data_IF_110401236082
#
_entry.id   IF_110401236082
#
_cell.length_a   1.000
_cell.length_b   1.000
_cell.length_c   1.000
_cell.angle_alpha   90.00
_cell.angle_beta   90.00
_cell.angle_gamma   90.00
#
_symmetry.space_group_name_H-M   'P 1'
#
loop_
_entity.id
_entity.type
_entity.pdbx_description
1 polymer ?
#
# COMPACT_ATOMS: atom_id res chain seq x y z
N UNK A 1 17.01 -29.47 -13.37
CA UNK A 1 17.01 -28.47 -11.86
C UNK A 1 16.53 -26.99 -12.41
N UNK A 2 14.60 -27.36 -12.51
CA UNK A 2 14.08 -25.86 -13.71
C UNK A 2 13.84 -24.52 -12.47
N UNK A 3 14.91 -23.86 -13.04
CA UNK A 3 14.33 -22.58 -12.52
C UNK A 3 12.88 -22.16 -12.69
N UNK A 4 12.17 -21.87 -11.28
CA UNK A 4 11.06 -21.85 -11.26
C UNK A 4 11.10 -20.15 -11.52
N UNK A 5 11.04 -19.45 -12.40
CA UNK A 5 10.20 -18.14 -12.45
C UNK A 5 9.11 -17.73 -11.44
N UNK A 6 9.35 -17.32 -10.33
CA UNK A 6 8.57 -17.00 -9.71
C UNK A 6 7.75 -15.96 -9.84
N UNK A 7 6.41 -16.28 -10.42
CA UNK A 7 4.94 -15.40 -11.39
C UNK A 7 4.98 -14.52 -10.29
N UNK A 8 5.80 -13.48 -10.31
CA UNK A 8 5.83 -12.14 -9.45
C UNK A 8 4.14 -11.44 -9.97
N UNK A 9 3.52 -12.21 -9.36
CA UNK A 9 1.71 -11.75 -10.07
C UNK A 9 1.78 -9.76 -9.36
N UNK A 10 1.27 -9.13 -10.06
CA UNK A 10 1.35 -7.59 -10.26
C UNK A 10 1.71 -7.39 -8.64
N UNK A 11 2.45 -7.49 -7.48
CA UNK A 11 2.00 -6.68 -5.90
C UNK A 11 1.78 -5.34 -5.74
N UNK A 12 0.57 -5.03 -5.31
CA UNK A 12 -0.11 -3.62 -5.24
C UNK A 12 1.07 -2.76 -4.18
N UNK A 13 1.30 -1.56 -4.60
CA UNK A 13 1.91 -1.01 -3.58
C UNK A 13 1.22 0.28 -2.69
N UNK A 14 1.98 -0.31 -1.59
CA UNK A 14 0.72 1.03 -0.22
C UNK A 14 1.96 1.60 0.18
N UNK A 15 1.37 2.96 0.75
CA UNK A 15 2.10 3.80 1.38
C UNK A 15 1.44 4.39 2.83
N UNK A 16 2.53 3.98 3.80
CA UNK A 16 1.73 4.35 5.14
C UNK A 16 1.73 5.90 5.75
N UNK A 17 0.96 5.90 6.58
CA UNK A 17 0.97 7.38 7.10
C UNK A 17 1.02 7.10 8.88
N UNK A 18 1.69 8.15 9.22
CA UNK A 18 2.02 8.29 11.07
C UNK A 18 2.09 6.51 11.60
N UNK A 19 3.17 6.29 10.93
CA UNK A 19 4.16 4.93 11.25
C UNK A 19 5.59 5.47 11.64
N UNK A 20 6.30 4.28 11.05
CA UNK A 20 8.19 4.95 11.59
C UNK A 20 8.16 6.18 10.69
N UNK A 21 9.06 6.96 10.69
CA UNK A 21 9.71 8.44 10.76
C UNK A 21 10.75 7.48 9.45
N UNK A 22 10.14 8.13 7.92
CA UNK A 22 11.28 7.55 6.52
C UNK A 22 10.58 6.88 5.83
N UNK A 23 9.70 6.27 6.52
CA UNK A 23 8.61 5.03 5.78
C UNK A 23 7.65 5.40 5.27
N UNK A 24 6.91 6.83 6.04
CA UNK A 24 5.56 7.37 5.53
C UNK A 24 5.63 8.04 3.90
N UNK A 25 4.57 7.61 3.43
CA UNK A 25 4.50 7.91 1.94
C UNK A 25 4.97 7.44 1.15
N UNK A 26 6.51 6.48 1.12
CA UNK A 26 7.62 5.81 0.38
C UNK A 26 6.48 4.38 0.06
N UNK A 27 6.17 4.51 -1.25
CA UNK A 27 5.83 3.13 -2.06
C UNK A 27 6.14 1.82 -1.48
N UNK A 28 5.83 1.27 -0.80
CA UNK A 28 6.60 -0.06 -0.29
C UNK A 28 4.82 -1.14 -0.68
N UNK A 29 5.93 -2.78 -1.00
CA UNK A 29 5.36 -3.80 -1.35
C UNK A 29 5.26 -4.26 0.12
N UNK A 30 4.01 -4.80 0.61
CA UNK A 30 3.82 -5.49 1.86
C UNK A 30 3.68 -6.99 1.67
N UNK A 31 3.54 -7.72 2.26
CA UNK A 31 3.57 -9.54 2.08
C UNK A 31 2.07 -9.82 2.45
N UNK A 32 1.40 -9.01 3.70
CA UNK A 32 0.36 -9.43 4.20
C UNK A 32 -0.73 -8.70 3.62
N UNK A 33 -1.60 -9.07 2.20
CA UNK A 33 -3.04 -8.32 1.45
C UNK A 33 -3.96 -8.75 2.20
N UNK A 34 -4.35 -9.30 3.35
CA UNK A 34 -5.42 -9.41 4.03
C UNK A 34 -5.23 -8.16 4.70
N UNK A 35 -4.40 -7.99 5.80
CA UNK A 35 -4.34 -6.71 6.36
C UNK A 35 -4.48 -5.44 5.41
N UNK A 36 -3.99 -5.29 4.47
CA UNK A 36 -3.71 -4.40 3.45
C UNK A 36 -5.40 -3.85 2.64
N UNK A 37 -6.38 -4.82 2.34
CA UNK A 37 -7.56 -5.18 1.84
C UNK A 37 -8.38 -4.48 3.16
N UNK A 38 -8.00 -5.05 4.17
CA UNK A 38 -8.90 -3.63 5.34
C UNK A 38 -8.78 -2.32 5.60
N UNK A 39 -7.47 -2.22 5.66
CA UNK A 39 -7.01 -1.16 6.17
C UNK A 39 -6.37 -0.26 5.11
N UNK A 40 -6.39 -0.66 3.85
CA UNK A 40 -5.77 0.27 2.53
C UNK A 40 -7.40 1.45 1.89
N UNK A 41 -6.70 2.13 2.07
CA UNK A 41 -7.44 2.83 0.95
C UNK A 41 -7.72 2.51 -0.44
N UNK A 42 -8.98 2.03 -0.94
CA UNK A 42 -9.37 1.67 -1.98
C UNK A 42 -8.67 2.46 -2.95
N UNK A 43 -8.87 3.60 -3.42
CA UNK A 43 -8.61 4.35 -3.79
C UNK A 43 -6.95 5.14 -4.05
N UNK A 44 -6.40 5.17 -3.09
CA UNK A 44 -5.19 5.63 -3.08
C UNK A 44 -4.03 4.76 -2.22
N UNK A 45 -4.10 3.47 -1.82
CA UNK A 45 -3.88 2.95 -1.52
C UNK A 45 -2.86 2.77 -0.41
N UNK A 46 -3.19 4.31 0.10
CA UNK A 46 -2.25 4.36 1.27
C UNK A 46 -3.09 3.70 2.67
N UNK A 47 -2.08 3.26 3.69
CA UNK A 47 -2.94 3.07 5.27
C UNK A 47 -2.67 3.99 5.89
N UNK A 48 -3.92 4.64 6.40
CA UNK A 48 -4.12 5.53 7.07
C UNK A 48 -4.17 4.71 9.00
N UNK A 49 -4.06 5.60 9.36
CA UNK A 49 -4.20 5.70 11.21
C UNK A 49 -5.71 5.08 11.58
N UNK A 50 -6.29 5.86 10.76
CA UNK A 50 -7.88 5.54 10.65
C UNK A 50 -8.91 5.22 9.03
N UNK A 51 -8.95 4.40 8.94
CA UNK A 51 -10.11 4.06 7.80
C UNK A 51 -11.47 3.88 7.76
N UNK A 52 -12.00 4.67 6.39
CA UNK A 52 -13.29 4.67 7.37
C UNK A 52 -14.18 3.70 5.99
N UNK A 53 -14.55 2.57 6.13
CA UNK A 53 -15.31 1.84 5.66
C UNK A 53 -16.94 2.08 5.79
N UNK A 54 -16.91 1.94 4.49
CA UNK A 54 -18.22 2.23 4.04
C UNK A 54 -19.57 1.36 4.12
N UNK A 55 -20.66 1.48 3.65
CA UNK A 55 -21.65 0.47 4.25
C UNK A 55 -21.31 -0.94 2.85
N UNK A 56 -20.93 -0.16 1.92
CA UNK A 56 -20.45 -1.74 0.76
C UNK A 56 -19.44 -2.11 1.22
N UNK A 57 -18.77 -2.16 2.36
CA UNK A 57 -17.60 -2.76 3.06
C UNK A 57 -16.29 -1.99 2.65
N UNK A 58 -16.07 -1.56 1.06
CA UNK A 58 -14.90 -0.49 1.02
C UNK A 58 -14.65 0.49 1.52
N UNK A 59 -13.32 0.69 2.03
CA UNK A 59 -12.36 1.15 3.00
C UNK A 59 -11.52 2.35 1.97
N UNK A 60 -12.10 3.73 2.52
CA UNK A 60 -11.10 4.94 2.52
C UNK A 60 -10.47 5.50 3.21
N UNK A 61 -9.64 6.57 3.20
CA UNK A 61 -8.87 7.57 3.96
C UNK A 61 -9.75 8.23 3.80
N UNK A 62 -9.93 9.31 4.76
CA UNK A 62 -10.34 10.82 5.11
C UNK A 62 -10.11 11.57 4.74
N UNK A 63 -8.80 11.49 3.43
CA UNK A 63 -9.64 12.82 1.93
C UNK A 63 -10.03 12.28 1.03
N UNK A 64 -9.97 10.97 0.95
CA UNK A 64 -10.71 10.74 -0.25
C UNK A 64 -12.26 10.11 0.41
N UNK A 65 -12.14 10.02 1.19
CA UNK A 65 -14.09 10.12 2.29
C UNK A 65 -14.77 11.45 1.32
N UNK A 66 -13.54 12.46 2.04
CA UNK A 66 -14.28 13.98 1.62
C UNK A 66 -14.21 14.06 0.12
N UNK A 67 -14.13 13.49 -0.74
CA UNK A 67 -14.03 13.85 -1.78
C UNK A 67 -14.82 12.74 -2.75
N UNK A 68 -15.87 11.65 -1.97
CA UNK A 68 -16.72 10.88 -2.32
C UNK A 68 -17.98 11.54 -1.81
N UNK A 69 -18.49 12.90 -2.62
CA UNK A 69 -19.78 13.28 -3.04
C UNK A 69 -19.80 13.67 -4.55
N UNK A 70 -20.60 13.56 -5.19
CA UNK A 70 -20.98 13.76 -6.41
C UNK A 70 -21.73 15.15 -7.19
N UNK A 71 -21.97 15.27 -8.25
CA UNK A 71 -22.14 16.88 -8.79
C UNK A 71 -23.69 17.28 -7.75
N UNK A 72 -24.71 16.10 -7.62
CA UNK A 72 -25.35 16.59 -6.77
C UNK A 72 -25.68 16.51 -5.61
N UNK A 73 -24.32 16.70 -4.60
CA UNK A 73 -23.50 16.82 -3.62
C UNK A 73 -24.11 15.25 -2.75
N UNK A 74 -24.25 14.52 -3.41
CA UNK A 74 -24.48 12.88 -2.70
C UNK A 74 -23.56 12.18 -2.21
N UNK A 75 -23.57 11.44 -1.40
CA UNK A 75 -22.18 10.62 -1.01
C UNK A 75 -22.11 9.66 -1.60
N UNK A 76 -21.46 9.32 -2.51
CA UNK A 76 -21.38 7.74 -3.19
C UNK A 76 -19.87 7.16 -3.26
N UNK A 77 -19.91 5.87 -3.03
CA UNK A 77 -18.74 5.36 -3.06
C UNK A 77 -17.94 5.20 -4.01
N UNK A 78 -16.93 5.25 -3.97
CA UNK A 78 -16.16 5.43 -5.49
C UNK A 78 -15.73 4.53 -6.47
N UNK A 79 -16.03 3.19 -5.91
CA UNK A 79 -15.32 1.83 -6.20
C UNK A 79 -16.58 1.34 -7.31
N UNK A 80 -17.86 1.33 -6.52
CA UNK A 80 -19.08 1.09 -6.88
C UNK A 80 -20.47 2.06 -7.06
N UNK A 81 -20.42 2.73 -6.62
CA UNK A 81 -21.10 4.27 -7.13
C UNK A 81 -22.44 3.92 -5.92
N UNK A 82 -22.24 2.70 -5.49
CA UNK A 82 -23.63 2.82 -4.27
C UNK A 82 -23.45 4.17 -3.25
N UNK A 83 -24.52 4.87 -3.23
CA UNK A 83 -24.88 6.02 -2.11
C UNK A 83 -25.01 5.62 -0.44
N UNK A 84 -24.48 6.22 0.41
CA UNK A 84 -24.16 6.03 1.65
C UNK A 84 -24.68 7.08 2.31
N UNK A 85 -24.92 7.14 3.35
CA UNK A 85 -25.05 8.18 4.62
C UNK A 85 -23.89 8.13 5.59
N UNK A 86 -23.46 9.17 6.21
CA UNK A 86 -21.92 9.26 6.89
C UNK A 86 -22.07 8.59 8.03
N UNK A 87 -23.60 8.64 9.06
CA UNK A 87 -23.82 7.56 9.69
C UNK A 87 -23.60 6.34 10.06
N UNK A 88 -23.41 5.67 8.87
CA UNK A 88 -23.17 4.35 8.40
C UNK A 88 -22.30 3.66 8.21
N UNK A 89 -20.88 4.49 8.28
CA UNK A 89 -19.72 4.70 8.02
C UNK A 89 -19.41 4.07 9.22
N UNK A 90 -18.12 2.92 9.40
CA UNK A 90 -17.20 2.90 10.23
C UNK A 90 -15.87 3.39 10.28
N UNK A 91 -15.44 3.35 11.05
CA UNK A 91 -14.15 3.77 11.41
C UNK A 91 -13.10 2.58 11.61
N UNK A 92 -12.27 2.51 10.80
CA UNK A 92 -11.84 0.97 11.04
C UNK A 92 -9.80 1.50 11.80
N UNK A 93 -9.53 1.51 12.82
CA UNK A 93 -8.03 1.73 13.34
C UNK A 93 -7.37 1.27 12.93
N UNK A 94 -5.78 1.34 12.53
CA UNK A 94 -4.74 0.83 12.32
C UNK A 94 -3.45 1.49 13.39
N UNK A 95 -3.18 1.10 14.66
CA UNK A 95 -1.97 1.81 15.15
C UNK A 95 -0.61 1.88 14.65
N UNK A 96 0.11 3.47 14.74
CA UNK A 96 1.30 2.86 14.09
C UNK A 96 1.89 1.59 14.88
N UNK A 97 1.40 1.33 15.64
CA UNK A 97 2.46 -0.21 16.59
C UNK A 97 2.59 -1.20 15.22
N UNK A 98 1.20 -1.64 15.07
CA UNK A 98 0.79 -2.77 13.83
C UNK A 98 1.30 -2.39 12.50
N UNK A 99 1.44 -0.92 12.14
CA UNK A 99 1.97 -0.85 11.28
C UNK A 99 3.49 -0.79 10.29
N UNK A 100 4.17 -0.38 12.06
CA UNK A 100 5.70 -1.30 11.86
C UNK A 100 6.10 -2.74 11.77
N UNK A 101 4.96 -3.65 12.26
CA UNK A 101 4.78 -4.62 12.63
C UNK A 101 4.98 -5.35 10.89
N UNK A 102 4.05 -4.75 10.34
CA UNK A 102 3.56 -5.02 8.79
C UNK A 102 4.68 -5.81 8.02
N UNK A 103 4.49 -7.24 7.53
CA UNK A 103 6.22 -7.58 6.76
C UNK A 103 5.98 -6.57 5.40
N UNK A 104 7.28 -6.10 4.86
CA UNK A 104 7.32 -5.65 3.72
C UNK A 104 8.69 -6.30 3.09
N UNK A 105 8.86 -5.68 1.87
CA UNK A 105 10.05 -6.36 1.24
C UNK A 105 11.05 -4.91 1.26
N UNK A 106 12.29 -5.31 1.23
CA UNK A 106 13.16 -4.05 1.21
C UNK A 106 12.67 -3.11 -0.01
N UNK A 107 13.15 -1.93 -0.19
CA UNK A 107 12.76 -0.76 -1.32
C UNK A 107 13.41 -1.28 -2.42
N UNK A 108 14.72 -1.76 -2.38
CA UNK A 108 15.28 -2.24 -3.41
C UNK A 108 15.45 -3.57 -3.46
N UNK A 109 13.96 -4.44 -3.68
CA UNK A 109 13.70 -5.01 -3.85
C UNK A 109 13.76 -5.75 -5.55
N UNK A 110 13.60 -4.95 -6.36
CA UNK A 110 13.60 -4.43 -7.75
C UNK A 110 14.78 -4.66 -8.33
N UNK A 111 15.73 -4.48 -7.35
CA UNK A 111 16.70 -4.52 -7.61
C UNK A 111 17.72 -5.79 -7.18
N UNK A 112 17.26 -6.50 -6.41
CA UNK A 112 18.01 -7.66 -6.25
C UNK A 112 17.99 -7.97 -4.52
N UNK A 113 17.64 -7.26 -3.88
CA UNK A 113 17.38 -7.52 -2.36
C UNK A 113 16.65 -8.18 -2.22
N UNK A 114 16.40 -9.03 -1.26
CA UNK A 114 15.79 -10.29 -1.00
C UNK A 114 15.43 -10.00 0.57
N UNK A 115 15.81 -8.86 1.04
CA UNK A 115 15.37 -8.77 2.43
C UNK A 115 13.96 -8.15 2.57
N UNK A 116 13.10 -9.10 3.96
CA UNK A 116 11.65 -9.69 3.97
C UNK A 116 11.47 -9.05 5.54
N UNK A 117 10.69 -7.89 6.26
CA UNK A 117 11.21 -7.64 7.44
C UNK A 117 10.04 -6.89 8.15
N UNK A 118 9.53 -6.93 9.19
CA UNK A 118 8.83 -5.55 9.86
C UNK A 118 9.19 -4.32 9.32
N UNK A 119 8.04 -3.70 9.25
CA UNK A 119 8.61 -2.10 8.17
C UNK A 119 9.76 -1.31 8.87
N UNK A 120 9.52 -1.22 10.22
CA UNK A 120 10.56 -0.54 10.71
C UNK A 120 11.57 -1.30 11.01
N UNK A 121 12.13 -2.57 10.59
CA UNK A 121 13.54 -3.66 10.53
C UNK A 121 13.70 -3.14 8.72
N UNK A 122 12.75 -3.41 7.55
CA UNK A 122 12.88 -2.61 6.79
C UNK A 122 13.41 -1.31 6.51
N UNK A 123 13.39 -0.45 7.48
CA UNK A 123 13.66 0.84 7.38
C UNK A 123 15.26 0.75 7.45
N UNK A 124 15.23 -0.10 8.96
CA UNK A 124 16.76 -0.11 9.65
C UNK A 124 17.79 -0.64 8.47
N UNK A 125 17.15 -2.10 8.16
CA UNK A 125 17.87 -2.34 6.83
C UNK A 125 18.30 -1.71 5.69
N UNK A 126 17.35 -1.11 5.20
CA UNK A 126 17.61 0.37 4.02
C UNK A 126 18.52 1.12 4.16
N UNK A 127 18.74 1.70 5.21
CA UNK A 127 19.38 2.73 5.42
C UNK A 127 20.90 2.62 5.75
N UNK A 128 20.98 1.34 6.54
CA UNK A 128 22.10 0.73 7.32
C UNK A 128 22.93 -0.30 6.38
N UNK A 129 22.33 -1.34 5.91
CA UNK A 129 22.90 -2.70 5.72
C UNK A 129 22.46 -2.79 4.12
N UNK A 130 21.70 -2.37 3.46
CA UNK A 130 21.41 -2.52 2.13
C UNK A 130 22.58 -2.81 0.88
N UNK A 131 22.90 -3.57 0.60
CA UNK A 131 24.03 -3.29 -0.79
C UNK A 131 23.42 -3.15 -1.76
N UNK A 132 22.59 -3.04 -2.05
CA UNK A 132 21.40 -2.94 -3.09
C UNK A 132 21.11 -1.52 -3.59
N UNK A 133 21.78 -0.40 -3.21
CA UNK A 133 21.24 0.84 -2.85
C UNK A 133 21.90 1.33 -4.61
N UNK A 134 20.73 1.93 -5.72
CA UNK A 134 21.52 2.73 -6.51
C UNK A 134 21.36 4.04 -7.02
N UNK A 135 22.10 4.52 -7.54
CA UNK A 135 21.89 5.93 -7.98
C UNK A 135 22.54 6.03 -9.36
N UNK A 136 21.44 7.10 -10.29
CA UNK A 136 21.70 7.68 -11.02
C UNK A 136 23.16 7.96 -11.52
N UNK A 137 23.60 7.86 -12.65
CA UNK A 137 25.27 7.90 -13.37
C UNK A 137 24.74 9.50 -13.49
N UNK A 138 25.60 10.46 -13.24
CA UNK A 138 25.60 12.27 -13.62
C UNK A 138 26.35 12.28 -15.02
N UNK A 139 26.85 11.28 -15.90
CA UNK A 139 27.36 11.37 -17.25
C UNK A 139 26.40 10.45 -18.05
N UNK A 140 26.27 9.67 -17.69
CA UNK A 140 25.39 8.66 -18.93
C UNK A 140 23.49 8.63 -18.16
N UNK A 141 23.01 8.82 -17.14
CA UNK A 141 22.20 8.81 -16.95
C UNK A 141 21.67 7.38 -16.12
N UNK A 142 22.30 6.14 -16.45
CA UNK A 142 21.83 4.96 -16.64
C UNK A 142 22.22 5.09 -14.52
N UNK A 143 20.84 3.85 -13.97
CA UNK A 143 20.90 3.71 -12.78
C UNK A 143 22.21 2.58 -12.08
N UNK A 144 23.08 2.92 -11.42
CA UNK A 144 24.24 1.96 -10.97
C UNK A 144 23.84 1.76 -9.33
N UNK A 145 24.57 1.25 -9.24
CA UNK A 145 24.78 0.23 -7.84
C UNK A 145 25.99 1.25 -7.30
N UNK A 146 25.51 1.98 -5.78
CA UNK A 146 26.46 3.36 -5.46
C UNK A 146 27.45 2.48 -5.25
N UNK A 147 27.87 0.94 -4.34
CA UNK A 147 29.63 0.73 -4.45
C UNK A 147 30.13 0.69 -6.22
N UNK A 148 29.49 0.56 -6.98
CA UNK A 148 29.97 0.31 -8.54
C UNK A 148 30.36 1.47 -8.98
N UNK A 149 29.77 2.47 -8.57
CA UNK A 149 29.39 3.91 -9.08
C UNK A 149 30.91 4.30 -9.78
N UNK A 150 32.19 4.36 -8.64
CA UNK A 150 33.27 4.60 -9.02
C UNK A 150 34.07 4.01 -9.81
N UNK A 151 33.92 2.45 -10.24
CA UNK A 151 34.31 1.65 -10.92
C UNK A 151 33.55 2.24 -12.64
N UNK A 152 32.26 2.30 -12.06
CA UNK A 152 31.64 2.85 -13.66
C UNK A 152 32.24 3.90 -14.76
N UNK A 153 33.08 4.68 -13.46
CA UNK A 153 33.48 6.29 -13.70
C UNK A 153 35.02 5.98 -14.16
N UNK A 154 36.06 4.85 -13.98
CA UNK A 154 37.20 4.44 -14.14
C UNK A 154 37.19 3.53 -15.18
N UNK A 155 36.61 2.61 -14.61
CA UNK A 155 36.57 0.98 -15.67
C UNK A 155 36.49 0.79 -17.37
N UNK A 156 36.09 1.97 -17.94
CA UNK A 156 36.16 1.59 -19.37
C UNK A 156 34.40 1.57 -19.90
N UNK A 157 33.88 2.10 -21.15
CA UNK A 157 33.39 1.51 -22.57
C UNK A 157 31.75 2.11 -22.73
N UNK A 158 30.75 2.15 -21.02
CA UNK A 158 29.43 2.49 -21.23
C UNK A 158 29.17 3.85 -20.18
N UNK A 159 30.04 4.53 -20.09
CA UNK A 159 29.70 5.57 -19.74
C UNK A 159 29.51 6.65 -20.74
N UNK A 160 28.73 6.35 -21.70
CA UNK A 160 28.64 7.56 -22.39
C UNK A 160 26.93 8.71 -22.59
N UNK A 161 27.53 9.59 -22.97
CA UNK A 161 26.04 10.24 -23.03
C UNK A 161 24.83 10.01 -22.96
N UNK A 162 23.78 10.10 -22.61
CA UNK A 162 22.39 9.54 -22.65
C UNK A 162 21.95 9.61 -24.03
N UNK A 163 21.70 8.30 -24.88
CA UNK A 163 21.00 8.08 -25.74
C UNK A 163 19.30 7.89 -25.50
N UNK A 164 19.31 9.71 -25.48
CA UNK A 164 17.56 9.80 -24.93
C UNK A 164 16.25 8.78 -24.87
N UNK A 165 16.82 7.60 -23.95
CA UNK A 165 15.84 6.77 -23.43
C UNK A 165 15.91 6.34 -21.77
N UNK A 166 15.42 7.03 -21.13
CA UNK A 166 15.36 6.79 -19.21
C UNK A 166 15.02 5.36 -19.41
N UNK A 167 15.44 3.89 -19.03
CA UNK A 167 14.79 3.18 -18.43
C UNK A 167 13.91 3.37 -18.02
N UNK A 168 12.45 2.99 -18.36
CA UNK A 168 11.12 2.77 -17.36
C UNK A 168 11.39 2.00 -15.93
N UNK A 169 11.33 2.88 -14.95
CA UNK A 169 11.17 1.45 -13.55
C UNK A 169 10.24 0.35 -14.32
N UNK A 170 10.73 -0.90 -13.50
CA UNK A 170 9.52 -2.13 -13.93
C UNK A 170 8.12 -1.80 -13.39
N UNK A 171 8.43 -0.73 -12.70
CA UNK A 171 6.69 -0.07 -12.31
C UNK A 171 6.69 1.22 -12.81
N UNK A 172 5.35 1.06 -13.87
CA UNK A 172 4.95 2.25 -14.29
C UNK A 172 4.00 2.91 -13.00
N UNK A 173 4.41 4.60 -12.20
CA UNK A 173 3.33 5.36 -11.79
C UNK A 173 2.40 5.42 -12.85
N UNK A 174 1.12 4.36 -12.74
CA UNK A 174 0.14 4.92 -13.02
C UNK A 174 -0.72 6.35 -13.24
N UNK A 175 -0.83 7.15 -14.32
CA UNK A 175 -1.05 8.11 -14.13
C UNK A 175 -2.45 7.80 -14.33
N UNK A 176 -3.41 8.34 -13.69
CA UNK A 176 -5.02 7.60 -14.18
C UNK A 176 -5.53 7.58 -15.53
N UNK A 177 -6.02 6.41 -15.88
CA UNK A 177 -7.18 6.11 -16.35
C UNK A 177 -7.72 7.18 -16.86
N UNK A 178 -7.95 8.27 -18.23
CA UNK A 178 -8.35 9.15 -18.76
C UNK A 178 -9.47 8.51 -19.54
N UNK A 179 -10.16 7.73 -19.03
CA UNK A 179 -11.59 7.04 -19.30
C UNK A 179 -12.83 7.07 -19.25
N UNK A 180 -13.34 7.68 -20.10
CA UNK A 180 -15.11 8.43 -19.42
C UNK A 180 -15.85 7.11 -19.23
N UNK A 181 -15.78 6.29 -17.77
CA UNK A 181 -16.69 5.41 -18.03
C UNK A 181 -18.45 5.54 -17.76
N UNK A 182 -18.64 5.06 -18.79
CA UNK A 182 -20.46 5.57 -18.98
C UNK A 182 -21.20 5.01 -17.86
N UNK A 183 -21.99 5.49 -17.48
CA UNK A 183 -22.59 4.54 -16.07
C UNK A 183 -23.84 3.52 -16.87
N UNK A 184 -23.39 2.62 -16.29
CA UNK A 184 -24.28 1.52 -16.60
C UNK A 184 -25.48 1.79 -15.47
N UNK A 185 -26.52 1.55 -15.71
CA UNK A 185 -28.16 1.24 -14.88
C UNK A 185 -28.25 1.00 -13.92
N UNK A 186 -28.46 1.10 -12.34
CA UNK A 186 -28.63 0.37 -11.35
C UNK A 186 -29.89 -0.36 -11.41
N UNK A 187 -29.68 -1.74 -11.20
CA UNK A 187 -31.03 -3.04 -11.44
C UNK A 187 -30.82 -4.10 -10.37
N UNK A 188 -31.18 -4.02 -9.46
CA UNK A 188 -31.79 -4.65 -8.87
C UNK A 188 -30.72 -5.81 -7.77
N UNK A 189 -30.52 -5.76 -6.39
CA UNK A 189 -30.19 -6.81 -5.58
C UNK A 189 -29.19 -8.04 -6.19
N UNK A 190 -28.76 -8.52 -6.62
CA UNK A 190 -28.24 -10.18 -7.30
C UNK A 190 -27.31 -10.81 -5.88
N UNK A 191 -27.77 -12.12 -5.83
CA UNK A 191 -27.31 -12.63 -4.78
C UNK A 191 -25.72 -12.80 -4.49
N UNK A 192 -24.95 -12.31 -5.63
CA UNK A 192 -23.91 -11.76 -5.55
C UNK A 192 -23.57 -10.85 -4.27
N UNK A 193 -24.50 -9.79 -4.64
CA UNK A 193 -24.92 -8.73 -3.80
C UNK A 193 -24.94 -8.69 -1.87
N UNK A 194 -25.92 -9.78 -2.06
CA UNK A 194 -26.13 -10.73 -0.69
C UNK A 194 -25.12 -11.50 -0.25
N UNK A 195 -24.09 -12.20 -0.78
CA UNK A 195 -23.18 -13.14 -0.42
C UNK A 195 -21.81 -11.70 -0.24
N UNK A 196 -21.85 -11.05 -1.14
CA UNK A 196 -20.68 -9.63 -0.62
C UNK A 196 -21.42 -8.95 1.07
N UNK A 197 -22.35 -8.76 0.94
CA UNK A 197 -22.84 -8.00 2.19
C UNK A 197 -22.49 -8.65 3.34
N UNK A 198 -22.97 -10.24 3.63
CA UNK A 198 -22.44 -11.17 4.36
C UNK A 198 -21.06 -11.52 4.86
N UNK A 199 -20.40 -11.74 4.03
CA UNK A 199 -19.17 -11.76 3.48
C UNK A 199 -18.23 -10.41 4.44
N UNK A 200 -18.94 -9.49 4.05
CA UNK A 200 -18.25 -7.93 4.52
C UNK A 200 -19.46 -7.78 5.93
N UNK A 201 -20.39 -8.57 6.17
CA UNK A 201 -20.32 -8.28 8.26
C UNK A 201 -19.81 -8.85 8.66
N UNK A 202 -19.50 -10.28 8.20
CA UNK A 202 -18.40 -10.98 9.11
C UNK A 202 -16.83 -10.76 8.67
N UNK A 203 -16.22 -9.91 8.07
CA UNK A 203 -15.38 -8.83 8.37
C UNK A 203 -15.43 -7.71 9.06
N UNK A 204 -16.78 -7.18 9.70
CA UNK A 204 -16.63 -6.88 10.25
C UNK A 204 -16.71 -7.17 11.76
N UNK A 205 -17.37 -8.02 11.79
CA UNK A 205 -17.14 -8.80 12.95
C UNK A 205 -15.46 -8.99 13.63
N UNK A 206 -14.92 -9.36 12.59
CA UNK A 206 -13.37 -9.58 12.95
C UNK A 206 -12.59 -7.81 13.17
N UNK A 207 -13.20 -7.07 12.86
CA UNK A 207 -12.49 -5.87 12.88
C UNK A 207 -13.14 -5.60 14.40
N UNK A 208 -14.01 -5.62 14.75
CA UNK A 208 -14.59 -5.23 16.45
C UNK A 208 -13.73 -6.34 17.31
N UNK A 209 -13.38 -7.35 16.97
CA UNK A 209 -12.91 -8.63 17.42
C UNK A 209 -11.58 -8.41 17.57
N UNK A 210 -10.55 -7.89 16.79
CA UNK A 210 -9.23 -7.43 16.32
C UNK A 210 -9.35 -6.30 17.83
N UNK A 211 -10.16 -4.83 17.60
CA UNK A 211 -9.95 -4.10 18.15
C UNK A 211 -10.12 -4.24 19.99
N UNK A 212 -10.95 -5.28 20.39
CA UNK A 212 -11.05 -5.70 21.48
C UNK A 212 -9.77 -6.29 22.37
N UNK A 213 -9.47 -7.31 21.12
CA UNK A 213 -8.13 -7.81 21.70
C UNK A 213 -7.20 -6.92 21.75
N UNK A 214 -6.83 -5.91 21.27
CA UNK A 214 -6.03 -4.62 21.47
C UNK A 214 -5.99 -4.46 23.08
N UNK A 215 -7.37 -3.62 22.83
CA UNK A 215 -7.94 -3.36 24.16
C UNK A 215 -7.66 -4.01 25.47
N UNK A 216 -7.78 -5.08 25.09
CA UNK A 216 -7.37 -6.46 26.38
C UNK A 216 -5.69 -6.77 26.67
N UNK A 217 -5.10 -6.60 25.59
CA UNK A 217 -3.68 -6.51 25.40
C UNK A 217 -3.07 -5.47 26.27
N UNK A 218 -3.63 -4.33 25.92
CA UNK A 218 -3.07 -3.12 25.93
C UNK A 218 -2.98 -2.86 27.97
N UNK A 219 -4.60 -3.49 28.44
CA UNK A 219 -5.00 -3.92 29.53
C UNK A 219 -3.88 -4.79 30.71
N UNK A 220 -3.74 -5.83 29.43
CA UNK A 220 -2.47 -6.83 30.60
C UNK A 220 -1.19 -6.07 30.68
N UNK A 221 -1.03 -5.27 29.89
CA UNK A 221 0.46 -4.66 29.86
C UNK A 221 0.57 -4.03 31.00
N UNK A 222 -0.47 -3.07 31.11
CA UNK A 222 -0.63 -2.22 32.55
C UNK A 222 -0.45 -2.63 33.74
N UNK A 223 -1.85 -4.05 33.70
CA UNK A 223 -1.34 -4.75 34.69
C UNK A 223 -0.25 -5.25 35.18
N UNK A 224 0.68 -5.54 34.56
CA UNK A 224 1.91 -6.13 34.06
C UNK A 224 3.20 -5.00 35.09
N UNK A 225 2.28 -3.71 35.04
CA UNK A 225 3.25 -2.59 35.25
C UNK A 225 3.10 -2.38 36.16
N UNK A 226 2.17 -2.53 36.81
CA UNK A 226 1.67 -2.18 38.82
C UNK A 226 2.34 -3.08 39.56
#
# INVERSE_FOLDING_TARGET
MTTGTRDLGRRALHRVTDSVRGANWRPTVFVDEVTLNRYACCVCHVLPSTTIVLPCSHGVCRQCHAGCIDKDGRSLCPMDGEPFCENECQESKLSARKKQDLKACCWNESYGCDFVGPLAGVLEHYEQECAFHVSPCQKCGEIVMTDMLAAHYIGHLNCRLPSQTLPSPRYKVMAPPSSAITPQPVGQATAAGQLHRTVNALERLTVAIDARVEEMEEQLERLASN
#
